data_IF_226618384706
#
_entry.id   IF_226618384706
#
_cell.length_a   1.000
_cell.length_b   1.000
_cell.length_c   1.000
_cell.angle_alpha   90.00
_cell.angle_beta   90.00
_cell.angle_gamma   90.00
#
_symmetry.space_group_name_H-M   'P 1'
#
loop_
_entity.id
_entity.type
_entity.pdbx_description
1 polymer ?
#
# COMPACT_ATOMS: atom_id res chain seq x y z
N UNK A 1 -11.43 -20.30 -46.02
CA UNK A 1 -11.82 -20.19 -44.10
C UNK A 1 -11.55 -20.41 -43.42
N UNK A 2 -10.61 -22.13 -43.13
CA UNK A 2 -9.48 -21.99 -42.24
C UNK A 2 -8.34 -21.08 -41.73
N UNK A 3 -8.08 -20.01 -43.04
CA UNK A 3 -7.36 -19.12 -42.72
C UNK A 3 -7.32 -18.03 -41.84
N UNK A 4 -8.84 -17.49 -42.40
CA UNK A 4 -9.43 -16.58 -41.20
C UNK A 4 -9.12 -16.75 -39.92
N UNK A 5 -10.18 -18.22 -39.74
CA UNK A 5 -10.55 -18.75 -38.47
C UNK A 5 -8.44 -19.10 -37.23
N UNK A 6 -7.59 -19.37 -38.23
CA UNK A 6 -5.97 -19.52 -37.75
C UNK A 6 -5.73 -18.01 -36.81
N UNK A 7 -6.05 -17.03 -37.68
CA UNK A 7 -5.25 -15.85 -37.88
C UNK A 7 -6.54 -15.21 -36.37
N UNK A 8 -7.86 -15.53 -36.03
CA UNK A 8 -8.59 -15.31 -35.37
C UNK A 8 -7.98 -15.38 -33.92
N UNK A 9 -7.84 -16.85 -33.82
CA UNK A 9 -7.56 -17.73 -32.51
C UNK A 9 -6.02 -16.99 -31.99
N UNK A 10 -4.58 -16.37 -32.74
CA UNK A 10 -3.24 -16.27 -32.63
C UNK A 10 -3.80 -14.95 -32.29
N UNK A 11 -4.68 -14.02 -32.71
CA UNK A 11 -4.46 -12.84 -32.22
C UNK A 11 -5.39 -12.63 -30.95
N UNK A 12 -6.13 -13.47 -30.72
CA UNK A 12 -6.99 -13.52 -29.33
C UNK A 12 -6.00 -13.92 -27.77
N UNK A 13 -5.21 -15.41 -28.65
CA UNK A 13 -4.06 -15.61 -27.66
C UNK A 13 -3.15 -14.64 -27.27
N UNK A 14 -2.52 -13.41 -28.11
CA UNK A 14 -1.81 -12.97 -27.86
C UNK A 14 -2.15 -12.11 -27.26
N UNK A 15 -3.68 -11.23 -27.07
CA UNK A 15 -3.96 -10.62 -26.30
C UNK A 15 -4.62 -10.84 -24.80
N UNK A 16 -4.76 -12.31 -24.60
CA UNK A 16 -4.71 -12.80 -23.33
C UNK A 16 -3.57 -12.86 -22.33
N UNK A 17 -2.60 -13.07 -23.54
CA UNK A 17 -0.81 -13.02 -22.41
C UNK A 17 -0.48 -12.00 -22.26
N UNK A 18 -0.81 -10.47 -22.93
CA UNK A 18 -0.71 -9.05 -22.54
C UNK A 18 -0.96 -9.09 -21.69
N UNK A 19 -2.56 -9.42 -21.33
CA UNK A 19 -3.21 -8.97 -20.02
C UNK A 19 -2.88 -9.23 -18.63
N UNK A 20 -2.15 -10.56 -18.85
CA UNK A 20 -1.41 -10.98 -17.65
C UNK A 20 -0.22 -10.46 -17.68
N UNK A 21 0.43 -9.79 -17.89
CA UNK A 21 1.63 -8.69 -17.87
C UNK A 21 1.00 -7.40 -16.91
N UNK A 22 -0.23 -6.93 -16.78
CA UNK A 22 -1.04 -5.98 -16.38
C UNK A 22 -1.24 -6.24 -15.06
N UNK A 23 -0.85 -7.06 -14.43
CA UNK A 23 -0.80 -7.59 -12.58
C UNK A 23 0.00 -6.58 -12.10
N UNK A 24 1.05 -5.87 -12.35
CA UNK A 24 1.65 -4.84 -11.78
C UNK A 24 1.21 -3.37 -11.35
N UNK A 25 0.16 -2.26 -11.22
CA UNK A 25 -0.01 -1.23 -11.00
C UNK A 25 1.24 -0.44 -10.90
N UNK A 26 1.71 0.01 -11.30
CA UNK A 26 3.02 1.12 -10.85
C UNK A 26 2.26 2.17 -10.45
N UNK A 27 2.48 1.97 -8.90
CA UNK A 27 1.75 2.85 -7.37
C UNK A 27 1.58 2.47 -6.87
N UNK A 28 1.49 0.72 -6.37
CA UNK A 28 1.07 0.42 -5.15
C UNK A 28 2.11 -0.42 -4.61
N UNK A 29 3.48 -0.73 -5.36
CA UNK A 29 4.66 -1.60 -4.99
C UNK A 29 5.80 -0.71 -4.56
N UNK A 30 5.87 0.36 -4.53
CA UNK A 30 6.73 1.11 -4.39
C UNK A 30 7.89 2.18 -3.39
N UNK A 31 6.48 2.34 -2.28
CA UNK A 31 6.83 3.71 -1.51
C UNK A 31 6.78 3.13 -0.22
N UNK A 32 5.69 1.52 0.33
CA UNK A 32 5.37 1.14 0.87
C UNK A 32 5.80 1.37 2.30
N UNK A 33 7.38 1.43 2.44
CA UNK A 33 8.04 1.51 3.82
C UNK A 33 8.67 3.01 4.25
N UNK A 34 8.39 3.68 3.07
CA UNK A 34 9.08 4.91 3.63
C UNK A 34 9.08 5.52 4.95
N UNK A 35 7.41 5.27 5.65
CA UNK A 35 7.19 5.95 6.68
C UNK A 35 7.87 5.07 7.82
N UNK A 36 8.48 3.33 7.89
CA UNK A 36 8.75 2.63 8.31
C UNK A 36 10.21 3.35 8.81
N UNK A 37 10.84 3.76 8.28
CA UNK A 37 12.21 4.84 8.25
C UNK A 37 12.18 6.24 8.85
N UNK A 38 11.06 6.81 9.03
CA UNK A 38 10.78 7.65 9.87
C UNK A 38 10.90 8.16 11.22
N UNK A 39 11.67 9.20 11.38
CA UNK A 39 12.89 9.43 12.47
C UNK A 39 11.24 9.76 13.50
N UNK A 40 11.08 9.07 14.72
CA UNK A 40 10.35 9.22 15.99
C UNK A 40 10.93 10.66 16.67
N UNK A 41 9.91 11.77 16.62
CA UNK A 41 10.24 12.89 16.75
C UNK A 41 9.90 13.40 18.15
N UNK A 42 10.54 13.76 19.50
CA UNK A 42 9.95 13.58 20.80
C UNK A 42 9.22 15.06 21.06
N UNK A 43 8.14 14.75 21.85
CA UNK A 43 7.62 15.74 21.92
C UNK A 43 8.50 17.44 21.92
N UNK A 44 7.89 18.47 21.86
CA UNK A 44 8.39 20.25 22.18
C UNK A 44 8.80 20.30 23.37
N UNK A 45 10.08 20.48 23.65
CA UNK A 45 10.31 21.32 25.28
C UNK A 45 9.56 22.34 25.24
N UNK A 46 8.70 22.71 26.12
CA UNK A 46 8.11 23.92 26.74
C UNK A 46 8.97 24.49 27.53
N UNK A 47 9.12 25.80 27.74
CA UNK A 47 9.73 26.31 28.72
C UNK A 47 8.91 26.66 29.25
N UNK A 48 9.15 26.96 31.37
CA UNK A 48 8.09 27.39 31.99
C UNK A 48 7.77 28.43 31.79
N UNK A 49 6.25 28.84 31.76
CA UNK A 49 5.57 29.98 31.53
C UNK A 49 4.99 30.27 30.10
N UNK A 50 5.02 29.25 29.18
CA UNK A 50 4.75 29.45 28.19
C UNK A 50 3.83 27.66 28.35
N UNK A 51 2.40 27.63 27.62
CA UNK A 51 1.76 27.35 26.94
C UNK A 51 1.79 26.08 25.36
N UNK A 52 1.94 25.23 25.48
CA UNK A 52 2.24 24.82 23.79
C UNK A 52 1.72 22.95 23.96
N UNK A 53 0.22 23.11 24.08
CA UNK A 53 -0.47 21.80 24.00
C UNK A 53 -1.16 22.01 22.23
N UNK A 54 -1.51 22.95 21.65
CA UNK A 54 -1.66 23.23 20.26
C UNK A 54 -1.61 22.00 19.53
N UNK A 55 -0.89 21.69 19.21
CA UNK A 55 0.07 20.70 18.19
C UNK A 55 -0.50 19.00 18.77
N UNK A 56 0.07 18.99 19.80
CA UNK A 56 -0.44 17.82 20.37
C UNK A 56 -1.92 17.36 20.71
N UNK A 57 -2.72 18.40 20.61
CA UNK A 57 -3.98 18.54 20.72
C UNK A 57 -4.93 18.44 19.23
N UNK A 58 -3.97 19.12 18.27
CA UNK A 58 -4.91 18.77 17.07
C UNK A 58 -4.37 17.67 16.16
N UNK A 59 -3.13 16.95 16.69
CA UNK A 59 -2.41 15.36 16.05
C UNK A 59 -2.80 14.75 17.20
N UNK A 60 -3.11 13.74 18.19
CA UNK A 60 -3.16 13.12 19.13
C UNK A 60 -2.76 11.74 18.46
N UNK A 61 -1.29 11.23 18.92
CA UNK A 61 -1.08 10.50 18.56
C UNK A 61 -0.55 8.98 19.86
N UNK A 62 -1.37 8.04 20.07
CA UNK A 62 -0.92 7.30 20.93
C UNK A 62 0.11 6.77 21.05
N UNK A 63 0.52 6.45 22.61
CA UNK A 63 1.55 6.14 22.86
C UNK A 63 1.87 4.87 23.02
N UNK A 64 1.13 3.99 21.45
CA UNK A 64 1.37 2.45 21.78
C UNK A 64 2.45 1.83 21.04
N UNK A 65 3.08 0.71 21.66
CA UNK A 65 4.06 0.17 20.83
C UNK A 65 3.50 -0.99 19.91
N UNK A 66 3.51 -1.19 18.54
CA UNK A 66 3.06 -1.71 17.81
C UNK A 66 3.74 -2.55 17.40
N UNK A 67 4.55 -3.45 17.86
CA UNK A 67 5.65 -4.45 17.88
C UNK A 67 5.37 -5.32 16.18
N UNK A 68 4.26 -5.47 15.75
CA UNK A 68 4.05 -5.99 14.23
C UNK A 68 4.02 -4.92 13.31
N UNK A 69 4.75 -3.55 13.70
CA UNK A 69 3.91 -2.56 12.61
C UNK A 69 5.35 -2.70 11.39
N UNK A 70 6.49 -3.76 11.47
CA UNK A 70 7.01 -3.71 9.89
C UNK A 70 6.56 -4.83 9.37
N UNK A 71 5.61 -5.97 9.95
CA UNK A 71 5.02 -6.92 9.09
C UNK A 71 3.69 -7.01 7.71
N UNK A 72 4.08 -7.43 6.93
CA UNK A 72 3.57 -7.24 5.57
C UNK A 72 2.41 -7.87 5.95
N UNK A 73 1.38 -6.50 6.02
CA UNK A 73 -0.26 -6.86 5.89
C UNK A 73 -0.57 -6.82 5.04
N UNK A 74 -1.21 -7.88 4.55
CA UNK A 74 -2.77 -8.05 3.41
C UNK A 74 -3.27 -6.73 3.31
N UNK A 75 -3.28 -5.74 1.84
CA UNK A 75 -4.34 -4.80 1.82
C UNK A 75 -5.62 -5.56 1.02
N UNK A 76 -5.71 -6.73 0.80
CA UNK A 76 -6.74 -8.02 -0.01
C UNK A 76 -7.82 -7.24 0.86
N UNK A 77 -8.81 -7.55 0.41
CA UNK A 77 -9.92 -6.67 1.54
C UNK A 77 -10.84 -8.25 1.64
N UNK A 78 -11.02 -8.28 2.81
CA UNK A 78 -11.66 -9.18 3.68
C UNK A 78 -12.96 -9.44 2.55
N UNK A 79 -13.05 -11.14 3.02
CA UNK A 79 -13.90 -11.76 2.39
C UNK A 79 -13.55 -12.33 0.51
N UNK A 80 -12.74 -11.35 -0.13
CA UNK A 80 -12.40 -11.39 -1.77
C UNK A 80 -11.35 -13.21 -1.79
N UNK A 81 -10.31 -13.48 -0.32
CA UNK A 81 -9.75 -14.45 -0.37
C UNK A 81 -10.41 -15.47 0.47
N UNK A 82 -11.39 -15.88 1.07
CA UNK A 82 -11.91 -16.97 1.83
C UNK A 82 -12.43 -18.05 0.85
N UNK A 83 -11.22 -17.87 -0.85
CA UNK A 83 -11.32 -19.50 -1.07
C UNK A 83 -11.17 -20.62 -0.50
N UNK A 84 -11.63 -21.48 0.35
CA UNK A 84 -11.15 -22.58 0.37
C UNK A 84 -11.88 -23.63 -0.52
#
# INVERSE_FOLDING_TARGET
>A
MAFVRYCLIISCAAFLASCSYLGKIPGVGGREKEYLAARSVPPIQIPPGLTSDAFQTAYPVSYRQYPESAKNVSIVPPGLASGK
#
